data_IF_411303575589
#
_entry.id   IF_411303575589
#
_cell.length_a   1.000
_cell.length_b   1.000
_cell.length_c   1.000
_cell.angle_alpha   90.00
_cell.angle_beta   90.00
_cell.angle_gamma   90.00
#
_symmetry.space_group_name_H-M   'P 1'
#
loop_
_entity.id
_entity.type
_entity.pdbx_description
1 polymer ?
#
# COMPACT_ATOMS: atom_id res chain seq x y z
N UNK A 1 -3.23 -26.56 -17.16
CA UNK A 1 -4.05 -26.30 -16.42
C UNK A 1 -3.29 -25.07 -15.51
N UNK A 2 -3.27 -23.58 -15.38
CA UNK A 2 -2.06 -23.01 -14.98
C UNK A 2 -2.59 -21.11 -14.61
N UNK A 3 -3.61 -20.99 -15.24
CA UNK A 3 -4.19 -19.91 -15.06
C UNK A 3 -5.18 -19.64 -13.26
N UNK A 4 -5.67 -20.67 -13.09
CA UNK A 4 -6.11 -20.85 -11.68
C UNK A 4 -5.48 -20.07 -10.58
N UNK A 5 -4.25 -20.61 -10.79
CA UNK A 5 -3.45 -20.19 -9.46
C UNK A 5 -2.99 -18.65 -9.20
N UNK A 6 -2.77 -17.98 -9.83
CA UNK A 6 -2.32 -16.43 -10.20
C UNK A 6 -3.40 -16.02 -9.72
N UNK A 7 -4.94 -16.31 -10.21
CA UNK A 7 -5.87 -15.43 -10.28
C UNK A 7 -6.60 -16.13 -9.01
N UNK A 8 -6.43 -17.08 -8.36
CA UNK A 8 -6.43 -17.21 -6.67
C UNK A 8 -5.60 -15.91 -5.91
N UNK A 9 -3.92 -16.01 -5.41
CA UNK A 9 -3.44 -14.96 -5.53
C UNK A 9 -3.91 -13.51 -5.33
N UNK A 10 -4.59 -13.05 -6.11
CA UNK A 10 -5.22 -11.73 -6.45
C UNK A 10 -6.22 -11.66 -5.73
N UNK A 11 -6.95 -12.73 -5.70
CA UNK A 11 -8.28 -12.59 -5.39
C UNK A 11 -8.61 -12.59 -3.36
N UNK A 12 -7.43 -13.46 -3.30
CA UNK A 12 -7.16 -13.61 -1.69
C UNK A 12 -6.17 -11.69 -1.33
N UNK A 13 -5.62 -11.35 -1.67
CA UNK A 13 -4.85 -9.89 -1.83
C UNK A 13 -5.59 -9.33 -1.85
N UNK A 14 -7.07 -9.42 -2.99
CA UNK A 14 -7.83 -8.09 -2.42
C UNK A 14 -8.92 -8.52 -1.29
N UNK A 15 -9.16 -9.96 -0.94
CA UNK A 15 -9.63 -10.08 0.34
C UNK A 15 -9.26 -9.66 1.58
N UNK A 16 -7.97 -9.64 2.09
CA UNK A 16 -7.17 -9.73 2.49
C UNK A 16 -6.91 -7.73 3.20
N UNK A 17 -7.01 -7.23 1.67
CA UNK A 17 -6.45 -5.65 1.84
C UNK A 17 -7.96 -5.34 2.70
N UNK A 18 -9.31 -5.84 2.11
CA UNK A 18 -10.66 -5.00 2.57
C UNK A 18 -10.54 -5.75 4.10
N UNK A 19 -10.06 -7.19 4.51
CA UNK A 19 -10.03 -7.51 5.86
C UNK A 19 -9.28 -6.55 7.30
N UNK A 20 -8.12 -6.17 6.55
CA UNK A 20 -7.54 -5.13 7.01
C UNK A 20 -7.91 -4.08 7.02
N UNK A 21 -8.77 -2.98 6.35
CA UNK A 21 -9.05 -2.17 6.24
C UNK A 21 -10.35 -1.98 7.24
N UNK A 22 -11.23 -3.25 6.87
CA UNK A 22 -12.42 -2.90 7.41
C UNK A 22 -12.24 -3.13 9.77
N UNK A 23 -11.26 -4.10 9.67
CA UNK A 23 -10.18 -4.69 10.83
C UNK A 23 -9.86 -3.51 11.54
N UNK A 24 -9.20 -2.66 11.01
CA UNK A 24 -8.26 -1.75 11.75
C UNK A 24 -9.14 -0.74 12.19
N UNK A 25 -10.25 0.00 10.85
CA UNK A 25 -10.96 0.66 11.44
C UNK A 25 -11.90 0.19 12.09
N UNK A 26 -12.71 -1.06 12.27
CA UNK A 26 -13.35 -1.43 13.63
C UNK A 26 -13.14 -1.11 14.88
N UNK A 27 -11.50 -1.73 15.20
CA UNK A 27 -10.78 -1.49 16.07
C UNK A 27 -10.32 -0.44 16.27
N UNK A 28 -10.34 0.94 15.61
CA UNK A 28 -9.96 1.83 16.40
C UNK A 28 -11.21 3.04 16.53
N UNK A 29 -12.17 2.81 15.47
CA UNK A 29 -13.42 3.83 15.60
C UNK A 29 -14.84 3.28 15.62
N UNK A 30 -14.67 1.80 15.81
CA UNK A 30 -15.98 1.27 15.52
C UNK A 30 -16.63 0.83 14.92
N UNK A 31 -17.53 0.28 14.66
CA UNK A 31 -18.43 -0.77 13.27
C UNK A 31 -19.29 0.55 12.60
N UNK A 32 -20.10 1.51 13.45
CA UNK A 32 -21.08 2.40 12.75
C UNK A 32 -19.69 2.84 11.69
N UNK A 33 -18.87 3.45 12.08
CA UNK A 33 -17.95 4.98 11.77
C UNK A 33 -16.93 4.23 10.40
N UNK A 34 -17.06 2.73 10.94
CA UNK A 34 -16.36 1.82 9.47
C UNK A 34 -17.46 1.90 8.05
N UNK A 35 -18.72 1.52 8.45
CA UNK A 35 -19.42 1.49 7.25
C UNK A 35 -19.78 2.55 6.97
N UNK A 36 -19.75 3.67 7.84
CA UNK A 36 -20.22 5.35 7.08
C UNK A 36 -19.20 5.66 6.05
N UNK A 37 -17.85 5.65 6.65
CA UNK A 37 -16.48 5.45 5.99
C UNK A 37 -16.52 4.84 4.71
N UNK A 38 -17.13 3.53 4.76
CA UNK A 38 -16.80 2.35 3.40
C UNK A 38 -17.69 3.00 2.54
N UNK A 39 -19.23 3.31 3.23
CA UNK A 39 -20.48 3.82 1.98
C UNK A 39 -19.99 5.66 1.41
N UNK A 40 -19.16 6.58 1.98
CA UNK A 40 -19.00 7.59 1.63
C UNK A 40 -17.82 7.32 0.36
N UNK A 41 -16.77 6.52 0.88
CA UNK A 41 -15.65 6.57 -0.08
C UNK A 41 -15.60 5.31 -0.69
N UNK A 42 -16.53 4.31 -1.02
CA UNK A 42 -16.41 2.99 -1.59
C UNK A 42 -15.75 3.14 -2.85
N UNK A 43 -15.95 4.39 -3.33
CA UNK A 43 -15.59 4.84 -5.07
C UNK A 43 -14.13 4.50 -5.13
N UNK A 44 -13.44 4.93 -4.13
CA UNK A 44 -12.16 5.29 -3.77
C UNK A 44 -11.48 3.62 -3.31
N UNK A 45 -11.82 3.20 -2.57
CA UNK A 45 -11.81 1.84 -1.69
C UNK A 45 -11.87 0.77 -2.66
N UNK A 46 -12.57 0.54 -3.47
CA UNK A 46 -13.22 -0.93 -4.20
C UNK A 46 -12.03 -0.54 -4.97
N UNK A 47 -11.92 0.28 -6.54
CA UNK A 47 -10.88 0.09 -7.16
C UNK A 47 -9.56 0.10 -7.14
N UNK A 48 -9.39 0.76 -5.32
CA UNK A 48 -8.05 0.62 -5.33
C UNK A 48 -7.95 -0.77 -4.51
N UNK A 49 -8.78 -1.41 -4.45
CA UNK A 49 -8.64 -3.10 -3.75
C UNK A 49 -8.72 -4.20 -5.11
N UNK A 50 -9.37 -3.64 -6.06
CA UNK A 50 -9.64 -4.66 -7.30
C UNK A 50 -7.77 -4.13 -8.15
N UNK A 51 -7.25 -2.86 -7.93
CA UNK A 51 -6.18 -2.76 -8.68
C UNK A 51 -5.32 -3.30 -7.87
N UNK A 52 -5.31 -3.35 -6.68
CA UNK A 52 -4.63 -4.20 -6.05
C UNK A 52 -4.22 -5.59 -5.79
N UNK A 53 -5.55 -6.16 -6.05
CA UNK A 53 -5.25 -7.87 -6.13
C UNK A 53 -5.20 -7.76 -8.11
N UNK A 54 -5.07 -7.25 -8.79
CA UNK A 54 -4.94 -7.40 -10.32
C UNK A 54 -3.35 -6.82 -10.11
N UNK A 55 -2.77 -6.36 -9.52
CA UNK A 55 -1.22 -5.93 -9.51
C UNK A 55 -0.24 -7.62 -8.78
N UNK A 56 -0.72 -8.10 -7.49
CA UNK A 56 -0.63 -9.25 -6.80
C UNK A 56 -1.16 -10.38 -7.96
N UNK A 57 -1.92 -10.54 -8.55
CA UNK A 57 -2.34 -11.54 -9.65
C UNK A 57 -0.79 -11.32 -10.83
N UNK A 58 -0.61 -10.27 -11.46
CA UNK A 58 0.15 -10.28 -12.62
C UNK A 58 1.66 -10.46 -11.93
N UNK A 59 1.82 -9.93 -10.58
CA UNK A 59 3.10 -10.03 -9.75
C UNK A 59 3.64 -11.48 -10.37
N UNK A 60 2.77 -12.74 -9.40
CA UNK A 60 2.47 -14.06 -9.15
C UNK A 60 3.10 -14.74 -10.84
N UNK A 61 2.05 -14.28 -11.73
CA UNK A 61 2.43 -14.63 -13.36
C UNK A 61 3.65 -14.45 -13.51
N UNK A 62 4.32 -13.48 -13.68
CA UNK A 62 4.95 -12.48 -14.16
C UNK A 62 6.55 -13.51 -12.87
N UNK A 63 6.34 -13.14 -11.68
CA UNK A 63 7.66 -14.45 -10.79
C UNK A 63 7.57 -15.60 -11.67
N UNK A 64 6.22 -16.51 -11.98
CA UNK A 64 6.01 -18.20 -12.47
C UNK A 64 6.94 -18.09 -13.58
N UNK A 65 7.00 -16.94 -14.64
CA UNK A 65 7.41 -17.36 -16.06
C UNK A 65 8.84 -16.84 -15.79
N UNK A 66 9.50 -15.78 -15.22
CA UNK A 66 10.88 -15.43 -14.73
C UNK A 66 11.63 -16.56 -14.08
N UNK A 67 11.17 -16.98 -13.11
CA UNK A 67 11.35 -18.27 -12.40
C UNK A 67 11.80 -19.46 -13.35
N UNK A 68 11.67 -19.79 -14.42
CA UNK A 68 11.72 -20.64 -15.46
C UNK A 68 12.91 -19.86 -16.41
N UNK A 69 13.04 -18.25 -16.40
CA UNK A 69 13.84 -17.97 -17.21
C UNK A 69 15.45 -18.01 -16.35
N UNK A 70 16.44 -18.10 -16.22
CA UNK A 70 17.61 -18.78 -15.95
C UNK A 70 18.24 -17.05 -15.35
N UNK A 71 17.76 -16.08 -15.41
CA UNK A 71 18.62 -14.79 -15.62
C UNK A 71 17.60 -13.42 -15.56
N UNK A 72 16.67 -13.40 -14.49
CA UNK A 72 15.50 -12.21 -14.70
C UNK A 72 15.28 -11.98 -13.18
N UNK A 73 15.50 -12.26 -12.22
CA UNK A 73 15.44 -11.80 -10.91
C UNK A 73 15.35 -10.63 -10.73
N UNK A 74 16.32 -9.59 -11.31
CA UNK A 74 16.26 -8.29 -11.50
C UNK A 74 14.95 -7.67 -11.72
N UNK A 75 14.45 -8.44 -13.04
CA UNK A 75 13.04 -7.75 -13.05
C UNK A 75 11.67 -7.97 -12.21
N UNK A 76 12.25 -8.84 -11.51
CA UNK A 76 11.22 -9.25 -10.92
C UNK A 76 11.57 -8.16 -9.18
N UNK A 77 13.03 -7.72 -9.35
CA UNK A 77 12.92 -6.81 -7.97
C UNK A 77 12.23 -5.64 -8.47
N UNK A 78 13.19 -5.33 -9.18
CA UNK A 78 12.77 -3.95 -9.73
C UNK A 78 11.27 -3.79 -10.37
N UNK A 79 10.37 -4.25 -10.64
CA UNK A 79 9.13 -4.05 -10.32
C UNK A 79 8.11 -4.29 -8.90
N UNK A 80 8.93 -5.01 -8.25
CA UNK A 80 8.59 -4.84 -6.89
C UNK A 80 8.74 -3.85 -6.19
N UNK A 81 10.13 -3.14 -6.33
CA UNK A 81 10.82 -1.78 -6.05
C UNK A 81 9.85 -1.03 -6.37
N UNK A 82 9.51 -0.38 -7.12
CA UNK A 82 9.15 0.62 -8.38
C UNK A 82 7.84 0.50 -7.37
N UNK A 83 6.84 -0.37 -7.47
CA UNK A 83 5.39 -0.48 -6.99
C UNK A 83 5.63 0.01 -5.86
N UNK A 84 6.27 -0.74 -4.69
CA UNK A 84 6.47 0.04 -3.72
C UNK A 84 6.85 1.51 -3.11
N UNK A 85 7.93 1.99 -4.02
CA UNK A 85 8.52 3.11 -4.20
C UNK A 85 7.51 4.12 -4.33
N UNK A 86 6.04 3.56 -5.55
CA UNK A 86 5.15 4.27 -5.82
C UNK A 86 3.99 4.48 -4.93
N UNK A 87 3.54 3.81 -4.04
CA UNK A 87 2.87 3.22 -2.58
C UNK A 87 3.52 4.45 -1.46
N UNK A 88 4.99 4.20 -1.46
CA UNK A 88 5.45 4.95 -0.54
C UNK A 88 5.12 6.57 -0.72
N UNK A 89 5.56 6.97 -2.26
CA UNK A 89 5.16 8.30 -2.87
C UNK A 89 3.69 9.15 -2.68
N UNK A 90 2.98 8.17 -3.39
CA UNK A 90 1.73 8.47 -3.06
C UNK A 90 1.38 8.93 -1.45
N UNK A 91 1.72 7.61 -0.31
CA UNK A 91 1.23 8.10 1.18
C UNK A 91 1.90 9.29 1.56
N UNK A 92 3.52 9.38 1.19
CA UNK A 92 4.14 10.67 1.24
C UNK A 92 3.37 12.14 1.10
N UNK A 93 2.38 11.95 0.84
CA UNK A 93 1.62 13.17 0.23
C UNK A 93 1.17 14.09 1.88
N UNK A 94 0.52 12.61 2.91
CA UNK A 94 0.48 12.72 4.00
C UNK A 94 1.80 13.22 4.52
N UNK A 95 2.72 12.84 4.44
CA UNK A 95 3.78 13.54 5.44
C UNK A 95 3.97 14.85 5.51
N UNK A 96 3.80 15.42 4.13
CA UNK A 96 3.88 16.78 4.19
C UNK A 96 2.75 17.75 4.73
N UNK A 97 1.38 17.20 4.92
CA UNK A 97 0.85 17.40 6.35
C UNK A 97 1.18 17.76 7.70
N UNK A 98 2.48 17.20 7.91
CA UNK A 98 2.61 17.06 9.50
C UNK A 98 4.67 17.74 9.12
N UNK A 99 5.10 17.08 8.61
CA UNK A 99 6.55 18.30 8.19
C UNK A 99 6.72 19.16 8.35
N UNK A 100 5.33 20.13 7.92
CA UNK A 100 5.68 22.08 8.56
C UNK A 100 5.91 21.50 9.93
N UNK A 101 5.14 20.96 11.04
CA UNK A 101 5.11 21.62 12.72
C UNK A 101 6.72 20.46 12.85
N UNK A 102 6.40 19.33 12.25
CA UNK A 102 8.10 18.65 13.22
C UNK A 102 9.00 19.32 12.57
N UNK A 103 9.75 19.85 11.49
CA UNK A 103 10.51 21.11 10.91
C UNK A 103 10.59 21.97 11.88
N UNK A 104 9.40 23.02 11.70
CA UNK A 104 9.14 23.81 13.28
C UNK A 104 10.20 23.56 14.62
N UNK A 105 9.54 22.50 14.78
CA UNK A 105 9.70 22.27 15.98
C UNK A 105 11.35 21.57 16.33
N UNK A 106 12.08 21.04 15.43
CA UNK A 106 13.21 20.75 14.47
C UNK A 106 14.11 21.79 14.74
N UNK A 107 14.30 22.82 13.69
CA UNK A 107 14.53 24.03 13.95
C UNK A 107 14.75 24.55 15.30
N UNK A 108 13.83 24.78 15.83
CA UNK A 108 13.68 25.43 17.17
C UNK A 108 14.43 24.77 18.22
N UNK A 109 14.23 23.36 18.48
CA UNK A 109 14.78 23.10 18.93
C UNK A 109 16.68 22.45 18.68
N UNK A 110 17.18 22.73 17.42
CA UNK A 110 18.58 22.82 17.01
C UNK A 110 19.19 24.64 17.48
N UNK A 111 18.12 25.52 17.22
CA UNK A 111 18.66 26.73 17.51
C UNK A 111 18.72 26.71 18.83
N UNK A 112 18.09 26.42 19.61
CA UNK A 112 17.78 26.09 21.17
C UNK A 112 19.15 25.54 22.10
N UNK A 113 19.61 24.55 20.92
CA UNK A 113 21.05 23.91 21.27
C UNK A 113 22.60 25.07 21.70
N UNK A 114 22.32 26.13 20.21
CA UNK A 114 23.32 26.98 20.07
C UNK A 114 23.15 28.73 20.99
N UNK A 115 21.59 28.65 21.67
CA UNK A 115 21.15 29.72 22.47
C UNK A 115 21.83 29.04 23.93
N UNK A 116 23.32 29.52 23.97
CA UNK A 116 24.06 29.46 25.09
C UNK A 116 23.73 31.25 25.69
#
# INVERSE_FOLDING_TARGET
MAIARPTGFGALAFGVLLALYFGALTAVSGWSFTVNQFSEFWFYIVPLAVGFGIQVALFVRLRQVVSRAKESGTVIAASGTTSTLAMVSCCAHYLTNVAPVLGATGLVAFAAQFQV
#
